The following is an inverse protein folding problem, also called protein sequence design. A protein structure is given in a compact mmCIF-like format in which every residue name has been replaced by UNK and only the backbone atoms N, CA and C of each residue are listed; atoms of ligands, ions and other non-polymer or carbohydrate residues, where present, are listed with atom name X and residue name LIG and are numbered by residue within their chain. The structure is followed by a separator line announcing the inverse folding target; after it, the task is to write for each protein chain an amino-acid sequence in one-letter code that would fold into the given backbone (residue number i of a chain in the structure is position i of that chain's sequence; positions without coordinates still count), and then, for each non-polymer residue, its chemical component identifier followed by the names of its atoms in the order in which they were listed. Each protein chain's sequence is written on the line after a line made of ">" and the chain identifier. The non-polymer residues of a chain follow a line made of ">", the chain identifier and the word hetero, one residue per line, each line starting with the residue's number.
data_IF_795183985400
#
_entry.id   IF_795183985400
#
_cell.length_a   1.000
_cell.length_b   1.000
_cell.length_c   1.000
_cell.angle_alpha   90.00
_cell.angle_beta   90.00
_cell.angle_gamma   90.00
#
_symmetry.space_group_name_H-M   'P 1'
#
loop_
_entity.id
_entity.type
_entity.pdbx_description
1 polymer ?
#
# COMPACT_ATOMS: atom_id res chain seq x y z
N UNK A 1 -5.02 12.71 4.63
CA UNK A 1 -4.41 12.48 3.25
C UNK A 1 -4.36 10.82 3.98
N UNK A 2 -4.34 9.86 3.32
CA UNK A 2 -4.94 8.35 3.96
C UNK A 2 -3.08 7.85 4.42
N UNK A 3 -3.16 7.26 5.15
CA UNK A 3 -1.72 6.43 5.80
C UNK A 3 -1.99 5.07 6.47
N UNK A 4 -1.27 4.24 5.91
CA UNK A 4 -1.47 2.43 5.99
C UNK A 4 0.02 2.57 6.46
N UNK A 5 0.52 1.46 7.60
CA UNK A 5 2.00 0.95 7.90
C UNK A 5 1.45 -0.92 7.72
N UNK A 6 2.25 -1.35 6.88
CA UNK A 6 2.46 -2.46 6.48
C UNK A 6 3.68 -3.34 6.91
N UNK A 7 4.08 -4.52 7.18
CA UNK A 7 5.04 -5.34 7.61
C UNK A 7 6.44 -5.03 6.49
N UNK A 8 7.59 -5.09 6.01
CA UNK A 8 8.10 -4.74 4.98
C UNK A 8 8.19 -6.33 4.44
N UNK A 9 8.49 -7.48 4.95
CA UNK A 9 8.31 -9.07 4.41
C UNK A 9 8.66 -9.39 2.80
N UNK A 10 10.48 -8.29 2.77
CA UNK A 10 10.47 -8.33 1.23
C UNK A 10 9.93 -7.65 0.14
N UNK A 11 9.04 -7.17 0.72
CA UNK A 11 8.54 -5.78 -0.66
C UNK A 11 9.34 -4.56 -0.09
N UNK A 12 9.53 -3.59 -1.25
CA UNK A 12 10.37 -2.49 -1.37
C UNK A 12 9.64 -1.16 -1.29
N UNK A 13 9.95 -0.17 -1.24
CA UNK A 13 9.13 0.90 -2.02
C UNK A 13 8.59 1.15 -3.29
N UNK A 14 9.19 0.13 -4.42
CA UNK A 14 9.27 0.79 -5.66
C UNK A 14 8.02 -0.51 -5.62
N UNK A 15 8.13 -1.89 -4.96
CA UNK A 15 7.23 -2.91 -5.59
C UNK A 15 6.84 -3.53 -3.90
N UNK A 16 5.71 -2.41 -3.92
CA UNK A 16 4.71 -2.77 -2.81
C UNK A 16 3.66 -3.71 -3.28
N UNK A 17 3.88 -4.76 -3.04
CA UNK A 17 2.89 -5.88 -3.09
C UNK A 17 1.73 -6.05 -1.90
N UNK A 18 0.09 -6.01 -2.26
CA UNK A 18 -0.50 -6.35 -1.02
C UNK A 18 -1.21 -7.17 -1.12
N UNK A 19 -1.84 -7.69 0.01
CA UNK A 19 -2.37 -8.79 0.10
C UNK A 19 -4.11 -8.19 -0.66
N UNK A 20 -5.47 -9.25 -0.65
CA UNK A 20 -6.99 -8.99 -1.29
C UNK A 20 -6.93 -7.86 0.73
N UNK A 21 -6.68 -8.75 1.61
CA UNK A 21 -6.97 -8.00 3.19
C UNK A 21 -6.46 -6.62 2.94
N UNK A 22 -4.64 -6.41 3.00
CA UNK A 22 -4.28 -5.17 2.99
C UNK A 22 -5.13 -4.25 1.96
N UNK A 23 -5.36 -4.70 0.70
CA UNK A 23 -6.17 -3.50 -0.27
C UNK A 23 -7.47 -3.13 0.24
N UNK A 24 -7.81 -4.03 0.97
CA UNK A 24 -9.66 -3.50 1.31
C UNK A 24 -9.42 -2.49 2.66
N UNK A 25 -8.25 -3.30 3.60
CA UNK A 25 -8.25 -1.96 4.45
C UNK A 25 -7.64 -0.20 3.86
N UNK A 26 -6.90 -0.22 2.61
CA UNK A 26 -6.37 0.92 1.93
C UNK A 26 -8.16 1.06 1.73
N UNK A 27 -8.90 0.73 0.89
CA UNK A 27 -10.33 1.34 0.66
C UNK A 27 -10.42 1.66 1.73
N UNK A 28 -10.85 0.92 2.77
CA UNK A 28 -11.70 1.08 3.88
C UNK A 28 -10.83 3.06 4.95
N UNK A 29 -9.56 2.86 4.52
CA UNK A 29 -8.99 4.04 4.75
C UNK A 29 -8.92 5.11 4.25
N UNK A 30 -9.63 5.45 2.95
CA UNK A 30 -10.26 6.46 1.79
C UNK A 30 -8.81 6.58 0.30
N UNK A 31 -7.85 5.07 0.74
CA UNK A 31 -6.87 5.07 -0.53
C UNK A 31 -7.29 5.27 -2.10
N UNK A 32 -7.30 5.86 -2.88
CA UNK A 32 -7.43 5.20 -3.97
C UNK A 32 -6.65 4.91 -4.81
N UNK A 33 -7.22 4.10 -6.14
CA UNK A 33 -6.93 3.50 -6.76
C UNK A 33 -6.98 3.34 -8.22
N UNK A 34 -5.93 3.85 -9.07
CA UNK A 34 -5.94 3.68 -10.11
C UNK A 34 -6.16 2.04 -11.03
N UNK A 35 -5.59 1.42 -10.33
CA UNK A 35 -6.09 0.10 -10.21
C UNK A 35 -6.79 -0.73 -9.97
N UNK A 36 -8.60 -1.28 -9.58
CA UNK A 36 -8.10 -2.33 -9.00
C UNK A 36 -9.41 -3.55 -9.42
N UNK A 37 -8.71 -3.97 -9.70
CA UNK A 37 -9.03 -6.29 -10.08
C UNK A 37 -9.17 -6.97 -9.04
N UNK A 38 -9.74 -6.94 -8.19
CA UNK A 38 -9.76 -7.96 -6.91
C UNK A 38 -9.75 -9.82 -7.94
N UNK A 39 -10.55 -9.97 -8.91
CA UNK A 39 -10.23 -10.80 -9.52
C UNK A 39 -9.18 -11.85 -10.45
N UNK A 40 -8.17 -10.90 -10.31
CA UNK A 40 -6.93 -10.71 -11.16
C UNK A 40 -5.84 -10.38 -10.12
N UNK A 41 -6.00 -10.16 -8.76
CA UNK A 41 -4.61 -9.64 -7.71
C UNK A 41 -4.17 -8.35 -8.13
N UNK A 42 -4.72 -7.51 -9.03
CA UNK A 42 -3.91 -6.58 -10.07
C UNK A 42 -4.41 -5.39 -9.27
N UNK A 43 -3.97 -4.51 -8.21
CA UNK A 43 -3.93 -3.58 -7.56
C UNK A 43 -2.76 -2.68 -7.82
N UNK A 44 -3.32 -1.11 -8.00
CA UNK A 44 -2.88 -0.21 -7.97
C UNK A 44 -2.87 1.01 -7.44
N UNK A 45 -2.23 1.61 -6.71
CA UNK A 45 -2.94 2.97 -5.66
C UNK A 45 -2.43 3.84 -6.61
N UNK A 46 -3.48 5.28 -7.04
CA UNK A 46 -3.35 6.27 -7.31
C UNK A 46 -2.46 6.98 -7.06
N UNK A 47 -1.39 8.21 -7.75
CA UNK A 47 -0.53 8.98 -7.59
C UNK A 47 -0.94 10.32 -6.90
N UNK A 48 -0.14 11.62 -5.95
CA UNK A 48 0.72 10.73 -5.28
C UNK A 48 1.03 10.18 -4.74
N UNK A 49 1.81 9.02 -4.41
CA UNK A 49 2.34 8.32 -2.98
C UNK A 49 3.67 8.51 -2.44
N UNK A 50 3.88 8.79 -1.19
CA UNK A 50 4.95 8.72 -0.48
C UNK A 50 5.46 7.10 0.27
N UNK A 51 6.21 6.68 0.36
CA UNK A 51 6.68 5.02 1.19
C UNK A 51 7.66 5.71 1.85
N UNK A 52 7.47 5.58 3.26
CA UNK A 52 8.76 5.36 4.22
C UNK A 52 8.71 4.23 4.90
N UNK A 53 9.78 3.86 4.72
CA UNK A 53 10.21 2.50 5.30
C UNK A 53 11.36 2.91 6.82
N UNK A 54 10.71 1.83 7.41
CA UNK A 54 11.82 1.78 9.14
C UNK A 54 12.22 0.44 8.81
N UNK A 55 13.51 0.03 8.69
CA UNK A 55 14.54 -0.97 8.65
C UNK A 55 14.49 -1.64 9.99
N UNK A 56 14.58 -0.61 11.19
CA UNK A 56 14.47 -0.80 12.67
C UNK A 56 13.40 -1.88 12.73
N UNK A 57 12.30 -1.60 12.66
CA UNK A 57 11.10 -1.93 12.76
C UNK A 57 10.09 -3.21 12.16
N UNK A 58 10.74 -2.91 10.81
CA UNK A 58 10.67 -4.13 9.73
C UNK A 58 9.44 -3.11 9.25
N UNK A 59 8.80 -2.28 9.22
CA UNK A 59 7.76 -1.56 8.22
C UNK A 59 7.65 -0.63 7.08
N UNK A 60 6.70 -0.60 6.47
CA UNK A 60 6.52 0.26 5.44
C UNK A 60 5.47 0.77 5.51
N UNK A 61 5.35 2.05 5.38
CA UNK A 61 4.29 3.14 5.34
C UNK A 61 4.28 3.70 4.24
N UNK A 62 2.72 3.94 3.99
CA UNK A 62 2.29 4.35 2.35
C UNK A 62 1.55 5.51 2.67
N UNK A 63 1.57 6.55 2.28
CA UNK A 63 0.93 7.77 2.46
C UNK A 63 0.52 8.47 1.10
N UNK A 64 -0.99 8.72 1.15
CA UNK A 64 -1.34 9.60 -0.20
C UNK A 64 -1.90 11.30 0.11
N UNK A 65 -1.51 11.63 -0.91
CA UNK A 65 -1.61 13.01 -1.10
C UNK A 65 -3.09 13.62 -1.78
#
# INVERSE_FOLDING_TARGET
>A
MPRHTIPLNGRTTRHTKFTQDEVEALLQKGFRFAIYHPAGDEFRLSLPLQTIEDRTHGTLTIEQG
#
